data_IF_846320436981
#
_entry.id   IF_846320436981
#
_cell.length_a   1.000
_cell.length_b   1.000
_cell.length_c   1.000
_cell.angle_alpha   90.00
_cell.angle_beta   90.00
_cell.angle_gamma   90.00
#
_symmetry.space_group_name_H-M   'P 1'
#
loop_
_entity.id
_entity.type
_entity.pdbx_description
1 polymer ?
#
# COMPACT_ATOMS: atom_id res chain seq x y z
N UNK A 1 13.59 -11.39 -0.02
CA UNK A 1 12.27 -12.02 -1.02
C UNK A 1 12.56 -13.11 -2.20
N UNK A 2 11.89 -14.50 -2.02
CA UNK A 2 12.19 -15.51 -2.77
C UNK A 2 10.79 -15.99 -2.96
N UNK A 3 10.59 -17.12 -3.79
CA UNK A 3 9.61 -17.78 -3.88
C UNK A 3 9.93 -18.72 -3.36
N UNK A 4 8.54 -19.45 -2.14
CA UNK A 4 8.98 -20.43 -1.52
C UNK A 4 9.24 -21.89 -1.97
N UNK A 5 10.14 -22.86 -1.59
CA UNK A 5 10.72 -24.07 -2.19
C UNK A 5 9.25 -24.79 -2.71
N UNK A 6 8.20 -24.80 -1.87
CA UNK A 6 6.88 -25.82 -2.05
C UNK A 6 6.02 -25.06 -2.45
N UNK A 7 5.91 -23.75 -2.98
CA UNK A 7 5.05 -23.06 -3.63
C UNK A 7 4.24 -23.29 -5.20
N UNK A 8 3.38 -23.59 -5.54
CA UNK A 8 2.46 -24.04 -6.86
C UNK A 8 2.55 -22.76 -7.10
N UNK A 9 2.72 -22.64 -8.76
CA UNK A 9 2.89 -21.61 -9.55
C UNK A 9 1.36 -21.19 -9.45
N UNK A 10 0.84 -19.99 -9.12
CA UNK A 10 -0.73 -19.40 -9.08
C UNK A 10 -0.60 -19.14 -10.47
N UNK A 11 -0.41 -19.76 -12.01
CA UNK A 11 -0.92 -19.03 -13.33
C UNK A 11 0.58 -19.39 -13.54
N UNK A 12 -0.04 -19.17 -14.65
CA UNK A 12 1.42 -19.25 -16.54
C UNK A 12 2.39 -18.68 -15.90
N UNK A 13 4.14 -19.73 -16.55
CA UNK A 13 5.11 -18.77 -16.60
C UNK A 13 5.44 -18.22 -17.38
N UNK A 14 6.16 -16.92 -17.54
CA UNK A 14 5.95 -16.06 -18.47
C UNK A 14 7.20 -15.23 -18.39
N UNK A 15 7.91 -14.76 -19.66
CA UNK A 15 9.21 -13.68 -18.64
C UNK A 15 8.46 -11.82 -19.27
N UNK A 16 9.67 -11.59 -18.77
CA UNK A 16 8.89 -9.93 -18.56
C UNK A 16 10.91 -9.26 -18.84
N UNK A 17 10.60 -8.40 -20.32
CA UNK A 17 11.87 -7.63 -20.31
C UNK A 17 12.23 -6.27 -19.20
N UNK A 18 13.33 -7.02 -18.62
CA UNK A 18 14.28 -5.41 -17.71
C UNK A 18 15.22 -5.19 -18.12
N UNK A 19 14.98 -3.86 -19.52
CA UNK A 19 16.39 -3.35 -19.61
C UNK A 19 16.57 -4.13 -21.00
N UNK A 20 16.84 -4.95 -21.62
CA UNK A 20 17.01 -6.14 -22.38
C UNK A 20 17.43 -7.89 -21.95
N UNK A 21 17.14 -7.36 -20.30
CA UNK A 21 17.50 -8.86 -19.35
C UNK A 21 15.91 -9.39 -19.61
N UNK A 22 15.92 -11.06 -19.93
CA UNK A 22 14.98 -11.65 -19.46
C UNK A 22 14.77 -12.42 -18.13
N UNK A 23 13.55 -11.54 -17.37
CA UNK A 23 13.22 -11.85 -16.16
C UNK A 23 11.97 -12.82 -15.60
N UNK A 24 12.24 -13.94 -14.95
CA UNK A 24 10.98 -14.74 -14.84
C UNK A 24 10.11 -14.76 -14.44
N UNK A 25 9.11 -14.49 -14.29
CA UNK A 25 7.79 -14.08 -13.52
C UNK A 25 6.38 -14.72 -13.74
N UNK A 26 5.16 -14.26 -12.98
CA UNK A 26 3.74 -15.32 -13.57
C UNK A 26 2.72 -14.42 -13.88
N UNK A 27 2.12 -14.70 -14.69
CA UNK A 27 1.46 -13.71 -15.67
C UNK A 27 0.02 -13.39 -14.21
N UNK A 28 -0.54 -12.32 -14.21
CA UNK A 28 -1.26 -11.44 -14.08
C UNK A 28 -0.76 -11.38 -12.05
N UNK A 29 0.84 -11.71 -11.87
CA UNK A 29 1.28 -11.39 -10.73
C UNK A 29 1.92 -9.83 -10.98
N UNK A 30 1.50 -9.22 -9.44
CA UNK A 30 2.10 -8.11 -9.45
C UNK A 30 3.37 -7.95 -9.99
N UNK A 31 4.18 -7.24 -10.93
CA UNK A 31 5.32 -6.53 -11.37
C UNK A 31 6.32 -6.77 -10.50
N UNK A 32 6.28 -5.85 -9.36
CA UNK A 32 7.22 -6.04 -8.22
C UNK A 32 7.39 -7.12 -7.48
N UNK A 33 6.09 -7.66 -7.40
CA UNK A 33 6.57 -9.30 -6.86
C UNK A 33 7.11 -10.57 -7.61
N UNK A 34 7.11 -10.42 -9.08
CA UNK A 34 7.84 -11.23 -10.21
C UNK A 34 9.18 -11.04 -9.75
N UNK A 35 10.07 -9.44 -9.80
CA UNK A 35 11.14 -8.96 -9.90
C UNK A 35 11.92 -9.08 -8.59
N UNK A 36 11.07 -9.17 -7.29
CA UNK A 36 11.82 -9.06 -6.14
C UNK A 36 12.23 -10.72 -5.70
N UNK A 37 11.01 -11.78 -6.34
CA UNK A 37 10.76 -13.06 -6.10
C UNK A 37 12.28 -13.34 -7.06
N UNK A 38 12.73 -12.84 -8.06
CA UNK A 38 13.51 -13.27 -9.09
C UNK A 38 14.85 -12.57 -8.73
N UNK A 39 15.30 -11.80 -7.78
CA UNK A 39 16.15 -11.78 -6.66
C UNK A 39 16.48 -10.04 -7.32
N UNK A 40 15.77 -9.61 -7.94
CA UNK A 40 15.78 -7.86 -8.36
C UNK A 40 15.22 -7.17 -7.38
N UNK A 41 15.39 -6.73 -6.25
CA UNK A 41 14.97 -5.86 -5.73
C UNK A 41 14.90 -4.10 -5.52
N UNK A 42 16.24 -3.89 -6.46
CA UNK A 42 16.02 -2.31 -6.92
C UNK A 42 15.64 -2.09 -7.79
N UNK A 43 14.24 -1.19 -7.56
CA UNK A 43 13.38 -1.12 -8.98
C UNK A 43 13.44 0.81 -9.59
N UNK A 44 14.30 1.50 -8.54
CA UNK A 44 13.97 2.18 -9.08
C UNK A 44 15.24 3.34 -8.06
N UNK A 45 15.59 4.23 -8.65
CA UNK A 45 16.61 5.46 -7.69
C UNK A 45 15.44 6.73 -6.94
N UNK A 46 16.03 7.04 -6.00
CA UNK A 46 14.85 8.31 -5.57
C UNK A 46 15.65 9.67 -6.39
N UNK A 47 14.44 10.50 -6.69
CA UNK A 47 14.67 11.64 -7.34
C UNK A 47 16.21 12.54 -7.05
N UNK A 48 16.26 12.79 -5.73
CA UNK A 48 17.76 13.82 -5.65
C UNK A 48 19.26 13.19 -5.14
N UNK A 49 18.49 11.93 -4.51
CA UNK A 49 19.73 11.43 -3.84
C UNK A 49 20.29 10.33 -4.28
N UNK A 50 19.63 10.22 -4.91
CA UNK A 50 19.75 8.74 -6.24
C UNK A 50 19.95 7.45 -5.47
N UNK A 51 19.38 7.21 -4.21
CA UNK A 51 19.52 5.72 -3.15
C UNK A 51 18.58 5.12 -3.87
N UNK A 52 19.26 3.77 -3.93
CA UNK A 52 18.30 2.71 -4.34
C UNK A 52 16.51 2.63 -3.85
N UNK A 53 16.27 2.18 -4.59
CA UNK A 53 14.26 2.11 -4.16
C UNK A 53 14.41 0.43 -4.69
N UNK A 54 13.10 -0.14 -3.90
CA UNK A 54 12.59 -0.94 -4.81
C UNK A 54 10.81 -1.05 -3.42
N UNK A 55 10.45 -2.21 -4.00
CA UNK A 55 9.11 -2.01 -3.22
C UNK A 55 8.86 -2.25 -1.77
N UNK A 56 7.94 -1.28 -1.30
CA UNK A 56 7.51 -0.79 0.34
C UNK A 56 6.12 -1.69 0.38
N UNK A 57 4.94 -0.58 -0.27
CA UNK A 57 4.01 -0.79 0.56
C UNK A 57 2.92 -1.61 0.05
N UNK A 58 3.39 -2.44 -1.41
CA UNK A 58 2.26 -2.95 -2.49
C UNK A 58 0.86 -2.44 -2.59
N UNK A 59 0.67 -1.24 -2.11
CA UNK A 59 -0.89 -0.74 -1.80
C UNK A 59 -1.03 0.93 -2.96
N UNK A 60 0.18 0.69 -3.91
CA UNK A 60 0.71 2.19 -4.68
C UNK A 60 -0.12 3.25 -3.66
N UNK A 61 0.73 3.30 -2.55
CA UNK A 61 0.65 4.07 -1.36
C UNK A 61 1.86 5.19 -1.17
N UNK A 62 3.07 4.64 -1.33
CA UNK A 62 4.63 5.01 -1.41
C UNK A 62 4.72 5.05 -2.73
N UNK A 63 5.94 5.52 -3.09
CA UNK A 63 6.38 5.71 -4.34
C UNK A 63 7.64 5.18 -4.29
N UNK A 64 8.29 3.79 -4.06
CA UNK A 64 9.73 3.62 -3.95
C UNK A 64 9.61 2.45 -5.56
N UNK A 65 8.35 1.76 -6.13
CA UNK A 65 8.36 1.19 -7.06
C UNK A 65 7.71 1.53 -8.78
N UNK A 66 8.25 2.54 -8.31
CA UNK A 66 7.76 4.14 -9.98
C UNK A 66 8.30 3.34 -10.77
N UNK A 67 8.28 2.80 -11.84
CA UNK A 67 9.09 2.28 -13.17
C UNK A 67 8.45 2.85 -14.27
N UNK A 68 9.11 2.63 -15.43
CA UNK A 68 8.73 2.82 -16.80
C UNK A 68 8.11 1.52 -16.66
N UNK A 69 6.79 1.45 -17.82
CA UNK A 69 6.48 0.05 -17.92
C UNK A 69 5.89 0.56 -19.22
N UNK A 70 6.03 -0.57 -20.45
CA UNK A 70 5.84 -0.57 -21.56
C UNK A 70 5.82 0.93 -22.27
N UNK A 71 6.93 1.69 -21.83
CA UNK A 71 6.79 3.08 -22.57
C UNK A 71 6.26 4.23 -21.65
N UNK A 72 5.34 3.90 -20.56
CA UNK A 72 4.45 4.71 -19.58
C UNK A 72 5.52 4.84 -18.23
N UNK A 73 5.38 6.17 -17.92
CA UNK A 73 6.62 6.52 -16.69
C UNK A 73 5.68 6.32 -15.52
N UNK A 74 6.23 6.11 -14.56
CA UNK A 74 5.90 6.51 -13.36
C UNK A 74 4.66 5.66 -12.70
N UNK A 75 5.27 3.94 -13.32
CA UNK A 75 3.91 3.39 -13.37
C UNK A 75 4.28 2.51 -11.28
N UNK A 76 3.54 2.39 -11.11
CA UNK A 76 3.43 1.35 -9.89
C UNK A 76 3.30 -0.40 -9.92
N UNK A 77 4.72 -0.41 -10.04
CA UNK A 77 4.70 -1.97 -10.45
C UNK A 77 4.14 -2.81 -9.55
N UNK A 78 3.89 -2.30 -8.24
CA UNK A 78 3.44 -3.42 -6.88
C UNK A 78 1.60 -3.64 -7.02
N UNK A 79 1.58 -2.67 -8.18
CA UNK A 79 -0.54 -3.62 -8.97
C UNK A 79 -0.42 -3.34 -10.59
N UNK A 80 0.58 -3.33 -11.27
CA UNK A 80 0.32 -3.40 -12.58
C UNK A 80 0.63 -5.44 -12.52
N UNK A 81 -0.50 -6.21 -13.47
CA UNK A 81 -0.06 -7.14 -13.35
C UNK A 81 0.94 -7.62 -14.64
N UNK A 82 1.40 -8.63 -14.43
CA UNK A 82 2.85 -9.15 -15.17
C UNK A 82 1.86 -9.48 -16.22
N UNK A 83 2.60 -9.57 -17.82
CA UNK A 83 2.28 -9.76 -18.85
C UNK A 83 3.63 -10.19 -19.75
N UNK A 84 3.26 -11.29 -20.36
CA UNK A 84 4.31 -11.98 -21.37
C UNK A 84 5.19 -10.85 -22.37
N UNK A 85 6.90 -11.01 -21.91
CA UNK A 85 7.56 -9.88 -23.26
C UNK A 85 7.30 -8.48 -22.86
N UNK A 86 6.61 -7.93 -21.36
CA UNK A 86 6.22 -6.39 -21.03
C UNK A 86 7.70 -5.56 -20.93
N UNK A 87 7.66 -4.73 -21.29
CA UNK A 87 9.13 -3.97 -21.25
C UNK A 87 9.17 -2.98 -19.83
N UNK A 88 10.15 -2.94 -19.19
CA UNK A 88 10.66 -2.53 -17.90
C UNK A 88 11.97 -1.74 -18.07
N UNK A 89 11.71 -1.17 -17.49
CA UNK A 89 13.04 -0.03 -16.92
C UNK A 89 12.55 0.78 -15.85
N UNK A 90 14.18 0.83 -15.57
CA UNK A 90 14.46 1.79 -14.19
C UNK A 90 14.44 3.31 -14.43
N UNK A 91 13.98 3.51 -13.29
CA UNK A 91 13.96 5.29 -13.53
C UNK A 91 15.15 6.41 -13.17
N UNK A 92 15.47 7.09 -12.79
CA UNK A 92 16.11 8.57 -12.48
C UNK A 92 17.61 7.66 -11.93
N UNK A 93 18.01 6.67 -13.08
CA UNK A 93 19.75 6.46 -12.93
C UNK A 93 20.42 6.99 -14.38
N UNK A 94 21.61 7.05 -13.86
CA UNK A 94 22.85 7.43 -14.89
C UNK A 94 24.21 6.48 -15.04
N UNK A 95 24.02 6.11 -15.66
CA UNK A 95 24.11 5.40 -16.87
C UNK A 95 22.75 4.42 -16.80
N UNK A 96 23.19 3.40 -15.67
CA UNK A 96 21.58 2.71 -15.03
C UNK A 96 21.52 2.69 -13.65
N UNK A 97 20.59 1.88 -13.40
CA UNK A 97 20.17 1.79 -11.77
C UNK A 97 21.17 0.78 -10.86
N UNK A 98 21.69 -0.09 -11.74
CA UNK A 98 22.83 -1.12 -11.17
C UNK A 98 24.37 -0.31 -11.57
N UNK A 99 24.52 0.89 -11.89
CA UNK A 99 25.63 1.39 -11.93
C UNK A 99 25.39 3.26 -12.27
N UNK A 100 24.84 3.76 -11.10
CA UNK A 100 24.48 5.13 -11.09
C UNK A 100 25.52 5.95 -10.27
N UNK A 101 26.17 7.40 -11.33
CA UNK A 101 27.03 7.90 -11.11
C UNK A 101 26.60 8.73 -9.74
N UNK A 102 25.85 9.05 -9.82
CA UNK A 102 25.27 10.08 -8.48
C UNK A 102 24.55 9.35 -7.20
N UNK A 103 24.98 8.07 -7.27
CA UNK A 103 24.70 7.71 -5.71
C UNK A 103 25.44 8.33 -4.69
N UNK A 104 26.54 8.80 -4.93
CA UNK A 104 27.80 9.28 -4.40
C UNK A 104 27.17 10.96 -3.45
N UNK A 105 26.23 11.13 -4.09
CA UNK A 105 25.97 12.52 -3.67
C UNK A 105 25.60 12.92 -1.89
N UNK A 106 24.92 11.38 -1.80
CA UNK A 106 24.33 11.95 0.34
C UNK A 106 25.90 11.65 0.50
N UNK A 107 27.13 11.03 -0.01
CA UNK A 107 28.79 10.98 1.07
C UNK A 107 29.17 12.94 1.12
N UNK A 108 28.69 13.73 -0.36
CA UNK A 108 29.42 14.67 -0.20
C UNK A 108 28.01 15.65 0.35
N UNK A 109 26.86 15.38 0.66
CA UNK A 109 25.72 16.16 1.14
C UNK A 109 25.38 15.55 2.27
N UNK A 110 26.38 14.91 3.58
CA UNK A 110 25.38 14.19 4.95
C UNK A 110 24.19 14.63 5.34
N UNK A 111 24.72 15.93 4.75
CA UNK A 111 23.78 16.60 6.51
C UNK A 111 22.12 17.44 5.64
N UNK A 112 22.14 16.72 4.16
CA UNK A 112 20.97 17.26 3.23
C UNK A 112 21.67 18.11 2.19
N UNK A 113 21.13 18.04 0.94
CA UNK A 113 21.68 19.40 -0.43
C UNK A 113 20.69 20.18 -0.25
N UNK A 114 20.94 21.18 0.37
CA UNK A 114 20.15 22.92 -0.46
C UNK A 114 20.66 23.15 -1.25
N UNK A 115 19.82 23.14 -2.06
CA UNK A 115 20.15 23.08 -3.50
C UNK A 115 18.94 24.43 -3.96
N UNK A 116 18.30 25.38 -3.29
CA UNK A 116 17.60 26.43 -3.11
C UNK A 116 18.09 27.55 -3.41
N UNK A 117 19.61 27.30 -2.21
CA UNK A 117 20.30 28.67 -2.34
C UNK A 117 21.85 28.51 -3.27
N UNK A 118 21.82 27.13 -3.52
CA UNK A 118 22.81 27.12 -4.23
C UNK A 118 23.38 27.39 -5.65
N UNK A 119 24.08 28.92 -5.77
CA UNK A 119 23.98 29.48 -6.81
C UNK A 119 23.00 30.77 -6.83
N UNK A 120 22.30 31.00 -5.73
CA UNK A 120 21.36 32.00 -5.58
C UNK A 120 22.47 33.40 -5.79
N UNK A 121 21.71 34.53 -7.16
CA UNK A 121 22.32 35.62 -6.93
C UNK A 121 23.70 35.84 -8.04
N UNK A 122 23.71 34.65 -8.69
CA UNK A 122 24.37 34.62 -10.03
C UNK A 122 23.83 34.37 -10.89
N UNK A 123 23.54 35.34 -11.48
CA UNK A 123 22.50 34.95 -13.14
C UNK A 123 23.10 34.09 -14.36
N UNK A 124 24.13 33.77 -14.64
CA UNK A 124 24.58 33.11 -15.49
C UNK A 124 24.79 31.68 -14.76
N UNK A 125 25.05 31.75 -13.56
CA UNK A 125 25.37 30.06 -12.83
C UNK A 125 24.17 29.76 -12.56
N UNK A 126 22.58 30.36 -12.18
CA UNK A 126 21.72 30.25 -11.85
C UNK A 126 20.77 29.81 -13.10
N UNK A 127 20.76 29.96 -14.03
CA UNK A 127 20.38 29.68 -15.21
C UNK A 127 20.74 28.29 -15.95
N UNK A 128 22.08 28.58 -15.59
CA UNK A 128 22.98 27.08 -15.97
C UNK A 128 21.72 26.16 -15.02
N UNK A 129 22.48 26.27 -14.19
CA UNK A 129 21.52 25.21 -12.86
C UNK A 129 20.35 24.80 -12.69
N UNK A 130 19.72 25.59 -13.05
CA UNK A 130 18.22 25.95 -13.23
C UNK A 130 17.76 24.71 -14.48
N UNK A 131 18.95 24.81 -15.91
CA UNK A 131 18.55 23.89 -16.89
C UNK A 131 18.79 21.83 -16.44
N UNK A 132 20.13 22.29 -15.45
CA UNK A 132 20.62 21.47 -15.07
C UNK A 132 19.39 20.49 -14.43
N UNK A 133 19.11 21.30 -12.94
CA UNK A 133 17.98 20.34 -12.15
C UNK A 133 16.34 20.52 -12.80
N UNK A 134 16.44 20.85 -13.99
CA UNK A 134 14.96 20.64 -14.89
C UNK A 134 15.38 19.13 -15.31
N UNK A 135 16.39 18.95 -16.04
CA UNK A 135 16.21 17.90 -16.55
C UNK A 135 16.87 16.48 -15.10
N UNK A 136 17.38 16.96 -14.18
CA UNK A 136 17.03 15.93 -12.89
C UNK A 136 16.21 16.24 -12.01
N UNK A 137 15.12 16.73 -11.94
CA UNK A 137 13.95 16.86 -11.45
C UNK A 137 12.75 15.99 -11.26
N UNK A 138 13.10 15.58 -12.27
CA UNK A 138 11.95 14.38 -13.28
C UNK A 138 11.98 12.67 -13.06
N UNK A 139 11.14 12.26 -12.56
CA UNK A 139 11.06 11.11 -12.42
C UNK A 139 10.84 10.03 -13.32
N UNK A 140 10.52 10.59 -14.80
CA UNK A 140 9.97 10.19 -15.62
C UNK A 140 9.66 10.79 -17.15
N UNK A 141 10.38 9.99 -18.31
CA UNK A 141 9.88 11.38 -19.73
C UNK A 141 8.53 10.67 -20.24
N UNK A 142 7.74 11.52 -20.38
CA UNK A 142 6.59 10.66 -21.00
C UNK A 142 6.39 10.08 -22.67
N UNK A 143 6.23 9.62 -23.09
CA UNK A 143 5.73 9.62 -24.25
C UNK A 143 5.60 10.20 -25.14
N UNK A 144 6.21 9.97 -26.53
CA UNK A 144 5.97 10.84 -27.30
C UNK A 144 4.49 10.75 -28.53
N UNK A 145 3.76 9.33 -28.53
CA UNK A 145 2.88 8.88 -29.18
C UNK A 145 1.43 8.98 -27.98
N UNK A 146 0.58 9.49 -29.03
CA UNK A 146 -0.79 9.78 -28.10
C UNK A 146 -1.12 8.95 -27.57
N UNK A 147 -2.16 9.40 -26.26
CA UNK A 147 -2.77 8.10 -25.38
C UNK A 147 -4.30 7.62 -25.61
N UNK A 148 -4.44 6.77 -25.74
CA UNK A 148 -5.41 5.60 -26.24
C UNK A 148 -6.94 6.50 -25.69
N UNK A 149 -7.79 6.59 -26.87
CA UNK A 149 -8.99 7.48 -26.40
C UNK A 149 -9.64 6.31 -25.18
N UNK A 150 -9.94 6.86 -24.24
CA UNK A 150 -11.03 6.33 -23.10
C UNK A 150 -12.09 5.86 -23.14
N UNK A 151 -12.49 4.73 -22.41
CA UNK A 151 -14.17 4.44 -22.57
C UNK A 151 -14.70 5.85 -22.18
N UNK A 152 -16.29 5.40 -22.67
CA UNK A 152 -17.17 6.45 -22.79
C UNK A 152 -17.70 6.96 -21.14
N UNK A 153 -17.62 7.95 -20.56
CA UNK A 153 -18.13 7.87 -19.08
C UNK A 153 -19.38 7.04 -18.74
N UNK A 154 -20.08 6.10 -17.43
CA UNK A 154 -21.18 5.56 -16.88
C UNK A 154 -21.64 6.31 -16.15
N UNK A 155 -23.55 7.04 -16.14
CA UNK A 155 -23.78 7.05 -14.53
C UNK A 155 -24.76 6.07 -14.44
N UNK A 156 -24.01 5.51 -12.76
CA UNK A 156 -24.71 5.13 -12.08
C UNK A 156 -25.41 5.37 -11.25
N UNK A 157 -26.86 5.11 -10.40
CA UNK A 157 -27.19 5.12 -9.77
C UNK A 157 -27.54 3.79 -8.45
N UNK A 158 -27.77 4.12 -7.51
CA UNK A 158 -27.85 3.28 -6.41
C UNK A 158 -28.54 3.51 -4.81
N UNK A 159 -28.94 3.26 -3.72
CA UNK A 159 -29.41 3.75 -2.61
C UNK A 159 -27.96 3.68 -1.56
N UNK A 160 -26.90 2.71 -2.01
CA UNK A 160 -26.26 2.86 -0.68
C UNK A 160 -24.81 2.69 -2.08
N UNK A 161 -23.87 3.89 -2.25
CA UNK A 161 -22.48 3.36 -2.65
C UNK A 161 -21.57 2.83 -1.57
N UNK A 162 -20.69 1.90 -1.71
CA UNK A 162 -19.74 1.57 -0.84
C UNK A 162 -18.58 1.53 -1.31
N UNK A 163 -17.64 2.20 -0.53
CA UNK A 163 -16.50 2.01 -1.16
C UNK A 163 -15.19 1.27 -0.56
N UNK A 164 -14.33 0.42 -0.69
CA UNK A 164 -13.49 -0.60 -0.15
C UNK A 164 -14.09 -1.87 0.34
N UNK A 165 -13.37 -3.08 -0.23
CA UNK A 165 -14.26 -4.52 0.12
C UNK A 165 -13.62 -5.54 1.47
N UNK A 166 -13.25 -4.63 2.48
CA UNK A 166 -12.16 -4.87 3.56
C UNK A 166 -13.05 -5.77 4.43
N UNK A 167 -12.98 -5.92 5.26
CA UNK A 167 -13.83 -6.72 6.48
C UNK A 167 -14.94 -5.71 7.08
N UNK A 168 -14.82 -4.01 7.04
CA UNK A 168 -15.95 -3.53 7.41
C UNK A 168 -17.13 -3.22 6.40
N UNK A 169 -16.26 -3.07 5.00
CA UNK A 169 -17.20 -3.27 3.51
C UNK A 169 -18.34 -3.97 3.23
N UNK A 170 -17.07 -5.17 3.53
CA UNK A 170 -18.19 -6.91 3.34
C UNK A 170 -19.17 -6.98 3.95
N UNK A 171 -18.88 -6.58 5.80
CA UNK A 171 -19.89 -7.21 6.11
C UNK A 171 -20.86 -6.39 6.10
N UNK A 172 -20.65 -4.90 5.93
CA UNK A 172 -21.85 -4.08 5.49
C UNK A 172 -22.42 -4.41 4.12
N UNK A 173 -21.86 -4.85 3.44
CA UNK A 173 -22.16 -5.55 1.62
C UNK A 173 -23.34 -6.71 1.95
N UNK A 174 -22.78 -7.62 3.39
CA UNK A 174 -23.43 -9.01 3.70
C UNK A 174 -24.65 -8.23 4.25
N UNK A 175 -24.91 -7.56 5.04
CA UNK A 175 -26.29 -6.89 5.44
C UNK A 175 -27.25 -6.22 4.92
N UNK A 176 -26.53 -5.48 3.95
CA UNK A 176 -27.40 -4.88 2.88
C UNK A 176 -27.91 -5.50 1.63
N UNK A 177 -27.26 -6.93 1.41
CA UNK A 177 -28.16 -7.94 0.32
C UNK A 177 -29.15 -8.60 1.50
N UNK A 178 -28.56 -9.15 2.67
CA UNK A 178 -29.63 -9.36 3.63
C UNK A 178 -31.09 -8.71 3.74
N UNK A 179 -31.07 -8.04 3.73
CA UNK A 179 -32.09 -6.70 3.58
C UNK A 179 -32.80 -6.29 2.18
N UNK A 180 -32.18 -7.02 1.44
CA UNK A 180 -32.64 -6.41 0.18
C UNK A 180 -32.51 -5.27 -0.65
N UNK A 181 -31.35 -4.07 0.54
CA UNK A 181 -31.12 -2.53 0.01
C UNK A 181 -30.47 -2.60 -1.19
N UNK A 182 -30.52 -1.73 -2.00
CA UNK A 182 -29.67 -1.91 -3.32
C UNK A 182 -28.57 -1.27 -3.09
N UNK A 183 -27.18 -1.36 -3.11
CA UNK A 183 -26.08 -1.26 -3.27
C UNK A 183 -25.05 -1.34 -4.54
N UNK A 184 -23.91 -0.28 -4.79
CA UNK A 184 -22.43 -1.27 -5.48
C UNK A 184 -21.28 -0.95 -4.69
N UNK A 185 -20.90 -1.25 -3.61
CA UNK A 185 -19.59 -1.78 -3.39
C UNK A 185 -18.29 -1.91 -4.26
N UNK A 186 -17.57 -0.85 -4.30
CA UNK A 186 -16.16 -0.52 -4.84
C UNK A 186 -14.77 -1.10 -4.16
N UNK A 187 -13.95 -2.20 -4.86
CA UNK A 187 -12.55 -2.48 -4.49
C UNK A 187 -11.67 -1.70 -5.60
N UNK A 188 -10.90 -1.50 -5.34
CA UNK A 188 -9.27 -1.14 -5.97
C UNK A 188 -8.75 -1.86 -6.76
N UNK A 189 -9.08 -3.05 -5.81
CA UNK A 189 -7.54 -4.89 -6.17
C UNK A 189 -8.96 -5.05 -6.89
N UNK A 190 -8.22 -6.20 -7.53
CA UNK A 190 -8.69 -7.26 -8.30
C UNK A 190 -9.37 -8.02 -7.26
N UNK A 191 -9.08 -8.51 -6.13
CA UNK A 191 -9.81 -9.22 -5.12
C UNK A 191 -10.78 -8.76 -4.11
N UNK A 192 -11.78 -9.26 -3.43
CA UNK A 192 -11.75 -8.45 -1.97
C UNK A 192 -10.95 -9.07 -0.81
N UNK A 193 -11.28 -8.39 0.43
CA UNK A 193 -10.81 -8.79 1.68
C UNK A 193 -10.04 -7.84 2.70
N UNK A 194 -9.45 -7.04 1.84
CA UNK A 194 -8.51 -6.23 2.18
C UNK A 194 -8.01 -6.24 3.11
N UNK A 195 -7.74 -6.29 4.73
CA UNK A 195 -7.29 -6.22 5.28
C UNK A 195 -7.27 -7.76 6.05
N UNK A 196 -8.26 -8.57 5.66
CA UNK A 196 -8.55 -10.03 5.56
C UNK A 196 -7.03 -10.61 5.21
N UNK A 197 -7.06 -10.34 3.64
CA UNK A 197 -6.09 -11.07 2.66
C UNK A 197 -4.66 -10.55 3.33
N UNK A 198 -4.65 -8.95 3.45
CA UNK A 198 -3.30 -8.51 3.41
C UNK A 198 -2.58 -8.79 4.89
N UNK A 199 -3.75 -8.66 5.72
CA UNK A 199 -2.77 -8.21 7.19
C UNK A 199 -2.61 -9.98 7.53
N UNK A 200 -1.62 -10.06 8.79
CA UNK A 200 -1.31 -11.04 9.65
C UNK A 200 -2.80 -11.29 10.79
N UNK A 201 -3.32 -12.27 10.47
CA UNK A 201 -4.71 -13.41 10.82
C UNK A 201 -4.41 -12.95 12.50
N UNK A 202 -5.45 -12.54 12.62
CA UNK A 202 -5.79 -12.16 14.02
C UNK A 202 -6.22 -13.86 14.48
N UNK A 203 -6.37 -14.35 15.64
CA UNK A 203 -6.96 -15.74 16.54
C UNK A 203 -8.41 -15.41 16.02
N UNK A 204 -9.20 -14.34 15.88
CA UNK A 204 -10.42 -14.47 15.57
C UNK A 204 -11.02 -13.49 14.48
N UNK A 205 -9.70 -13.40 13.47
CA UNK A 205 -10.48 -12.71 12.28
C UNK A 205 -11.41 -13.46 11.35
N UNK A 206 -12.42 -12.43 10.99
CA UNK A 206 -13.45 -13.16 10.16
C UNK A 206 -13.27 -13.93 8.85
N UNK A 207 -13.33 -14.83 8.31
CA UNK A 207 -13.07 -15.20 7.44
C UNK A 207 -14.02 -14.18 6.01
N UNK A 208 -12.99 -14.55 4.87
CA UNK A 208 -13.23 -13.42 3.76
C UNK A 208 -14.88 -13.88 3.54
N UNK A 209 -15.66 -13.07 3.16
CA UNK A 209 -17.16 -13.35 2.60
C UNK A 209 -16.74 -13.77 1.11
N UNK A 210 -17.73 -14.31 1.10
CA UNK A 210 -17.85 -15.48 -0.32
C UNK A 210 -18.46 -14.40 -1.08
N UNK A 211 -18.47 -13.84 -2.04
CA UNK A 211 -18.78 -12.96 -3.10
C UNK A 211 -19.75 -13.26 -3.90
N UNK A 212 -20.08 -14.89 -4.26
CA UNK A 212 -21.34 -15.09 -4.64
C UNK A 212 -22.48 -15.19 -3.55
N UNK A 213 -22.40 -14.75 -2.38
CA UNK A 213 -23.83 -15.05 -1.20
C UNK A 213 -24.02 -13.37 -1.78
N UNK A 214 -23.10 -12.25 -2.38
CA UNK A 214 -23.76 -10.90 -1.95
C UNK A 214 -24.80 -10.76 -3.43
N UNK A 215 -26.04 -9.44 -3.20
CA UNK A 215 -26.44 -9.07 -4.30
C UNK A 215 -25.88 -9.29 -5.93
N UNK A 216 -26.24 -9.68 -7.19
CA UNK A 216 -25.53 -9.70 -8.23
C UNK A 216 -25.43 -8.26 -9.01
N UNK A 217 -24.33 -8.26 -9.31
CA UNK A 217 -24.05 -7.00 -9.68
C UNK A 217 -23.49 -5.91 -8.97
N UNK A 218 -23.36 -6.47 -7.73
CA UNK A 218 -23.27 -5.36 -6.51
C UNK A 218 -21.93 -5.22 -6.17
N UNK A 219 -20.85 -5.61 -6.77
CA UNK A 219 -19.53 -5.61 -6.71
C UNK A 219 -18.55 -5.13 -8.22
N UNK A 220 -17.85 -4.38 -8.05
CA UNK A 220 -16.84 -3.70 -9.07
C UNK A 220 -15.40 -3.34 -8.22
N UNK A 221 -14.72 -4.64 -8.63
CA UNK A 221 -13.74 -5.14 -8.70
C UNK A 221 -12.37 -3.79 -9.34
N UNK A 222 -11.49 -3.83 -8.96
CA UNK A 222 -10.63 -2.70 -9.82
C UNK A 222 -10.98 -1.82 -10.42
N UNK A 223 -11.84 -0.85 -9.06
CA UNK A 223 -12.47 0.00 -9.12
C UNK A 223 -12.41 1.04 -8.14
N UNK A 224 -10.81 2.47 -8.33
CA UNK A 224 -10.81 3.28 -7.86
C UNK A 224 -11.67 4.67 -7.38
N UNK A 225 -12.60 4.58 -6.15
CA UNK A 225 -12.64 5.68 -5.65
C UNK A 225 -11.73 7.10 -5.61
N UNK A 226 -12.25 7.82 -6.68
CA UNK A 226 -11.51 8.95 -7.16
C UNK A 226 -11.99 10.53 -6.28
N UNK A 227 -12.90 10.31 -5.82
CA UNK A 227 -13.41 11.59 -5.46
C UNK A 227 -15.13 11.51 -4.77
N UNK A 228 -15.37 12.14 -3.97
CA UNK A 228 -16.87 12.79 -4.10
C UNK A 228 -16.71 14.41 -4.52
N UNK A 229 -18.18 14.53 -5.28
CA UNK A 229 -18.76 15.69 -5.79
C UNK A 229 -20.05 15.94 -5.49
N UNK A 230 -20.25 17.53 -6.04
CA UNK A 230 -21.79 17.46 -5.98
C UNK A 230 -22.10 18.28 -7.40
N UNK A 231 -23.25 18.08 -7.37
CA UNK A 231 -23.62 18.94 -9.20
C UNK A 231 -25.30 19.30 -8.56
N UNK A 232 -25.78 19.72 -9.56
CA UNK A 232 -27.77 20.07 -9.75
C UNK A 232 -28.32 18.95 -9.53
N UNK A 233 -27.77 17.59 -9.80
CA UNK A 233 -28.55 16.37 -9.62
C UNK A 233 -28.57 15.50 -7.95
N UNK A 234 -27.23 16.48 -7.05
CA UNK A 234 -26.60 15.85 -6.26
C UNK A 234 -25.66 15.26 -6.13
N UNK A 235 -24.84 14.70 -5.06
CA UNK A 235 -24.03 14.32 -4.46
C UNK A 235 -23.32 12.98 -5.56
N UNK A 236 -22.58 12.94 -6.12
CA UNK A 236 -21.81 11.77 -6.43
C UNK A 236 -20.50 11.35 -6.14
N UNK A 237 -20.19 9.84 -6.32
CA UNK A 237 -18.39 9.46 -6.15
C UNK A 237 -18.41 9.11 -7.79
N UNK A 238 -17.09 10.26 -8.13
CA UNK A 238 -16.23 9.49 -9.37
C UNK A 238 -15.87 7.96 -8.83
N UNK A 239 -15.56 6.97 -10.01
CA UNK A 239 -14.74 6.13 -10.40
C UNK A 239 -14.47 5.62 -10.66
N UNK A 240 -13.01 5.45 -10.86
CA UNK A 240 -12.29 5.09 -12.56
C UNK A 240 -12.08 3.52 -12.11
N UNK A 241 -13.32 2.76 -13.18
CA UNK A 241 -12.76 1.53 -13.28
C UNK A 241 -12.20 0.61 -14.48
N UNK A 242 -11.30 0.12 -13.77
CA UNK A 242 -10.28 -0.68 -14.72
C UNK A 242 -10.73 -1.93 -15.97
N UNK A 243 -11.21 -1.48 -17.05
CA UNK A 243 -11.94 -2.64 -17.94
C UNK A 243 -10.42 -2.80 -19.06
N UNK A 244 -10.88 -3.68 -19.91
CA UNK A 244 -9.91 -3.90 -21.18
C UNK A 244 -9.58 -3.51 -21.91
N UNK A 245 -10.52 -2.65 -22.13
CA UNK A 245 -10.53 -1.31 -23.19
C UNK A 245 -9.94 -0.21 -22.52
N UNK A 246 -9.49 -0.05 -21.33
CA UNK A 246 -9.03 1.16 -20.61
C UNK A 246 -9.77 1.52 -19.46
N UNK A 247 -9.35 2.63 -18.91
CA UNK A 247 -10.03 2.83 -17.55
C UNK A 247 -11.24 3.92 -18.00
N UNK A 248 -12.85 3.13 -17.62
CA UNK A 248 -13.66 4.14 -17.32
C UNK A 248 -14.22 4.83 -16.46
N UNK A 249 -14.50 6.30 -16.48
CA UNK A 249 -15.49 6.85 -15.44
C UNK A 249 -16.42 6.32 -15.27
N UNK A 250 -17.23 6.25 -13.50
CA UNK A 250 -18.08 5.93 -13.18
C UNK A 250 -18.45 7.18 -12.41
N UNK A 251 -19.99 7.70 -12.88
CA UNK A 251 -20.25 8.92 -12.05
C UNK A 251 -21.41 8.05 -11.21
N UNK A 252 -21.00 7.89 -9.94
CA UNK A 252 -22.26 7.15 -9.28
C UNK A 252 -22.90 7.75 -8.40
N UNK A 253 -24.44 8.18 -8.56
CA UNK A 253 -25.36 9.02 -7.50
C UNK A 253 -25.85 8.28 -6.75
N UNK A 254 -25.73 8.26 -5.55
CA UNK A 254 -26.42 7.65 -4.35
C UNK A 254 -26.87 8.19 -3.19
N UNK A 255 -27.70 8.05 -2.43
CA UNK A 255 -28.38 8.64 -1.27
C UNK A 255 -27.70 8.41 0.20
N UNK A 256 -26.37 7.73 0.33
CA UNK A 256 -25.73 7.32 1.22
C UNK A 256 -24.45 6.74 0.50
N UNK A 257 -23.37 7.33 1.72
CA UNK A 257 -21.69 6.83 1.21
C UNK A 257 -21.30 6.10 2.14
N UNK A 258 -21.08 5.00 2.35
CA UNK A 258 -20.31 3.90 3.04
C UNK A 258 -19.19 4.36 2.69
N UNK A 259 -17.92 4.73 3.61
CA UNK A 259 -16.71 4.85 3.63
C UNK A 259 -16.03 3.84 4.05
N UNK A 260 -15.31 2.78 3.80
CA UNK A 260 -14.51 2.09 3.98
C UNK A 260 -13.16 1.70 4.18
N UNK A 261 -12.34 2.55 3.19
CA UNK A 261 -10.89 2.64 2.56
C UNK A 261 -10.06 1.88 3.29
N UNK A 262 -10.27 1.95 4.38
CA UNK A 262 -9.07 1.16 5.39
C UNK A 262 -8.05 1.82 5.92
N UNK A 263 -6.79 1.78 5.49
CA UNK A 263 -5.26 2.93 5.51
C UNK A 263 -4.75 2.26 5.06
N UNK A 264 -3.42 3.15 4.82
CA UNK A 264 -1.69 3.06 4.19
C UNK A 264 -1.08 2.85 5.47
N UNK A 265 0.11 1.48 4.97
CA UNK A 265 1.39 1.68 5.69
C UNK A 265 2.01 2.40 5.91
N UNK A 266 1.76 2.76 7.35
CA UNK A 266 2.94 3.68 7.48
C UNK A 266 4.43 3.77 7.59
N UNK A 267 5.55 5.01 6.96
CA UNK A 267 6.76 4.34 6.95
C UNK A 267 7.20 5.04 8.55
N UNK A 268 8.19 3.89 9.38
CA UNK A 268 8.62 4.67 10.63
C UNK A 268 9.70 5.54 9.89
N UNK A 269 9.77 6.51 10.59
CA UNK A 269 10.95 7.03 10.44
C UNK A 269 12.21 6.07 11.25
N UNK A 270 13.17 5.52 10.36
CA UNK A 270 14.59 5.38 11.16
C UNK A 270 15.68 5.22 10.02
N UNK A 271 16.97 4.93 10.57
CA UNK A 271 18.30 4.72 9.69
C UNK A 271 17.91 3.81 8.39
N UNK A 272 18.27 4.46 7.15
CA UNK A 272 17.97 3.49 6.27
C UNK A 272 17.05 2.78 5.53
N UNK A 273 15.65 3.20 6.12
CA UNK A 273 14.29 2.89 6.28
C UNK A 273 13.83 2.42 4.79
N UNK A 274 14.58 3.26 3.76
CA UNK A 274 14.53 3.37 2.37
C UNK A 274 14.76 2.36 1.76
N UNK A 275 16.18 1.40 2.27
CA UNK A 275 17.11 0.62 1.29
C UNK A 275 15.67 -0.42 1.31
N UNK A 276 16.44 -0.49 -0.71
CA UNK A 276 15.51 -2.27 -1.12
C UNK A 276 15.88 -3.08 0.31
N UNK A 277 14.43 -4.17 0.26
CA UNK A 277 14.24 -5.18 1.32
C UNK A 277 13.61 -4.68 2.74
N UNK A 278 13.38 -3.58 2.71
CA UNK A 278 12.92 -2.73 3.42
C UNK A 278 10.96 -3.01 3.51
N UNK A 279 10.21 -3.51 3.75
CA UNK A 279 8.82 -3.93 3.42
C UNK A 279 7.69 -3.15 4.54
N UNK A 280 6.68 -2.70 4.35
CA UNK A 280 5.88 -2.65 5.15
C UNK A 280 4.84 -4.15 5.70
N UNK A 281 4.71 -3.63 7.10
CA UNK A 281 4.53 -5.73 7.52
C UNK A 281 3.26 -6.39 6.83
N UNK A 282 2.12 -5.80 6.47
CA UNK A 282 0.95 -6.00 5.81
C UNK A 282 1.49 -5.83 3.87
N UNK A 283 2.38 -5.51 3.36
CA UNK A 283 3.14 -6.07 2.36
C UNK A 283 3.95 -7.65 2.40
N UNK A 284 4.30 -7.63 3.71
CA UNK A 284 5.48 -8.84 3.88
C UNK A 284 3.96 -9.84 3.77
N UNK A 285 3.10 -9.55 4.05
CA UNK A 285 1.59 -10.56 4.59
C UNK A 285 1.10 -11.40 3.53
N UNK A 286 1.28 -9.98 2.77
CA UNK A 286 0.71 -10.21 1.08
C UNK A 286 1.16 -11.39 0.68
N UNK A 287 2.78 -10.55 0.35
CA UNK A 287 3.34 -11.64 -0.36
C UNK A 287 3.49 -12.95 -0.48
N UNK A 288 3.93 -13.26 1.06
CA UNK A 288 3.56 -14.42 1.82
C UNK A 288 1.98 -15.42 1.54
N UNK A 289 1.11 -14.78 1.78
CA UNK A 289 -0.28 -15.33 1.65
C UNK A 289 -0.31 -15.75 0.38
N UNK A 290 -0.71 -14.69 -0.76
CA UNK A 290 -0.90 -14.76 -1.76
C UNK A 290 -0.46 -15.19 -3.02
N UNK A 291 1.12 -14.98 -3.18
CA UNK A 291 2.35 -15.01 -4.07
C UNK A 291 3.00 -16.09 -3.74
N UNK A 292 3.40 -16.62 -2.19
CA UNK A 292 4.23 -17.62 -1.47
C UNK A 292 5.45 -16.98 -1.95
N UNK A 293 5.56 -15.65 -1.68
CA UNK A 293 7.24 -14.98 -1.59
C UNK A 293 7.18 -14.09 -0.34
N UNK A 294 8.13 -14.54 0.02
CA UNK A 294 8.92 -14.52 1.72
C UNK A 294 10.54 -14.26 1.52
N UNK A 295 10.81 -13.45 2.46
CA UNK A 295 12.10 -13.19 2.98
C UNK A 295 13.12 -14.71 3.51
N UNK A 296 14.19 -15.15 2.87
CA UNK A 296 14.72 -15.80 3.71
C UNK A 296 15.15 -15.84 5.14
N UNK A 297 15.35 -14.40 5.90
CA UNK A 297 15.65 -14.51 6.76
C UNK A 297 14.98 -12.94 7.30
N UNK A 298 13.97 -12.67 8.33
CA UNK A 298 13.30 -11.50 8.33
C UNK A 298 13.85 -10.88 9.90
N UNK A 299 14.04 -9.77 9.84
CA UNK A 299 13.90 -9.00 11.11
C UNK A 299 12.73 -8.04 11.12
N UNK A 300 12.25 -8.24 12.32
CA UNK A 300 10.47 -7.11 12.44
C UNK A 300 10.95 -5.97 13.41
N UNK A 301 10.14 -5.02 12.98
CA UNK A 301 10.37 -3.95 13.83
C UNK A 301 8.68 -2.88 13.75
N UNK A 302 8.46 -2.56 14.83
CA UNK A 302 7.08 -1.92 15.17
C UNK A 302 6.40 -1.81 16.23
N UNK A 303 5.32 -2.19 16.96
CA UNK A 303 4.66 -2.21 17.34
C UNK A 303 2.70 -2.70 16.99
N UNK A 304 2.27 -3.35 17.89
CA UNK A 304 0.84 -3.40 18.23
C UNK A 304 0.86 -5.14 17.78
N UNK A 305 -0.58 -5.23 17.56
CA UNK A 305 -0.55 -7.23 17.55
C UNK A 305 -0.12 -7.14 16.17
N UNK A 306 -0.15 -6.59 15.16
CA UNK A 306 0.24 -7.13 13.56
C UNK A 306 1.44 -7.67 13.56
N UNK A 307 2.35 -7.16 14.77
CA UNK A 307 3.95 -6.97 14.63
C UNK A 307 4.05 -8.69 14.95
N UNK A 308 3.30 -8.76 16.19
CA UNK A 308 3.10 -10.59 16.83
C UNK A 308 2.68 -10.96 15.93
N UNK A 309 1.66 -10.64 15.07
CA UNK A 309 0.76 -11.78 14.61
C UNK A 309 1.92 -12.06 13.25
N UNK A 310 2.51 -10.92 12.70
CA UNK A 310 3.25 -11.38 11.68
C UNK A 310 4.65 -12.43 11.79
N UNK A 311 4.89 -12.09 13.15
CA UNK A 311 6.13 -12.88 13.44
C UNK A 311 5.63 -14.66 13.66
N UNK A 312 4.27 -14.74 13.80
CA UNK A 312 3.91 -15.72 14.15
C UNK A 312 3.76 -16.74 12.80
N UNK A 313 3.05 -15.62 11.68
CA UNK A 313 2.22 -16.65 10.46
C UNK A 313 3.94 -16.43 9.79
N UNK A 314 5.41 -15.77 9.89
CA UNK A 314 6.18 -16.04 8.90
C UNK A 314 6.89 -17.53 9.39
N UNK A 315 6.74 -17.66 10.96
CA UNK A 315 7.23 -18.60 11.63
C UNK A 315 6.73 -20.11 11.20
N UNK A 316 5.43 -20.03 11.46
CA UNK A 316 4.43 -21.29 10.52
C UNK A 316 4.68 -21.56 9.50
N UNK A 317 5.34 -20.50 8.48
CA UNK A 317 5.79 -20.96 6.92
C UNK A 317 6.82 -20.64 6.54
N UNK A 318 7.56 -20.97 7.69
CA UNK A 318 9.10 -21.57 7.83
C UNK A 318 10.09 -20.37 7.22
N UNK A 319 10.13 -19.69 7.31
CA UNK A 319 10.94 -18.34 7.55
C UNK A 319 11.63 -17.96 8.92
N UNK A 320 12.87 -17.97 8.37
CA UNK A 320 13.83 -17.59 9.72
C UNK A 320 13.32 -15.80 10.62
N UNK A 321 13.55 -16.07 11.70
CA UNK A 321 13.35 -14.61 12.65
C UNK A 321 14.70 -14.23 13.24
N UNK A 322 15.69 -13.57 12.26
CA UNK A 322 16.40 -12.53 13.07
C UNK A 322 16.69 -11.68 14.32
N UNK A 323 14.96 -11.16 14.44
CA UNK A 323 14.87 -10.51 15.49
C UNK A 323 13.60 -9.79 15.05
N UNK A 324 12.70 -9.55 16.72
CA UNK A 324 11.41 -9.02 16.43
C UNK A 324 11.35 -7.87 17.45
N UNK A 325 11.07 -6.47 17.25
CA UNK A 325 11.47 -5.11 18.14
C UNK A 325 9.99 -4.78 17.58
N UNK A 326 9.95 -4.48 19.64
CA UNK A 326 8.97 -3.30 19.97
C UNK A 326 9.09 -2.18 19.82
N UNK A 327 8.79 -0.73 19.26
CA UNK A 327 9.40 0.76 19.48
C UNK A 327 9.08 0.94 20.40
N UNK A 328 7.18 0.33 21.28
CA UNK A 328 6.55 1.25 22.07
C UNK A 328 6.23 0.91 23.24
N UNK A 329 6.99 -0.56 23.45
CA UNK A 329 6.30 -1.46 24.52
C UNK A 329 6.91 -3.04 24.97
N UNK A 330 7.23 -3.33 26.12
CA UNK A 330 7.34 -4.72 26.46
C UNK A 330 6.43 -5.86 25.48
N UNK A 331 7.06 -6.89 25.04
CA UNK A 331 6.33 -7.83 24.01
C UNK A 331 5.47 -8.53 25.33
N UNK A 332 3.78 -8.67 24.60
CA UNK A 332 3.08 -9.28 25.34
C UNK A 332 2.80 -11.23 25.81
N UNK A 333 2.64 -11.25 26.74
CA UNK A 333 2.46 -12.88 27.16
C UNK A 333 2.45 -13.57 25.73
N UNK A 334 3.01 -14.66 26.14
CA UNK A 334 3.11 -15.26 24.16
C UNK A 334 3.76 -15.14 22.88
N UNK A 335 4.06 -13.92 23.22
CA UNK A 335 5.18 -12.95 21.82
C UNK A 335 5.99 -14.45 21.46
N UNK A 336 6.84 -14.12 20.13
CA UNK A 336 7.92 -14.92 19.75
C UNK A 336 9.24 -14.44 20.46
N UNK A 337 9.65 -15.71 21.06
CA UNK A 337 11.06 -15.82 21.79
C UNK A 337 12.27 -14.90 22.25
N UNK A 338 12.13 -14.39 20.46
CA UNK A 338 13.12 -13.04 19.49
C UNK A 338 12.39 -12.09 20.00
N UNK A 339 11.06 -11.40 20.73
CA UNK A 339 10.40 -10.61 20.51
C UNK A 339 11.73 -9.97 21.83
N UNK A 340 11.70 -8.30 21.81
CA UNK A 340 12.38 -7.34 22.65
C UNK A 340 11.38 -6.13 22.58
N UNK A 341 11.64 -5.32 23.69
CA UNK A 341 11.73 -3.89 23.47
C UNK A 341 12.85 -3.33 23.12
N UNK A 342 12.63 -2.24 22.41
CA UNK A 342 13.89 -1.62 21.90
C UNK A 342 13.94 -0.26 20.95
N UNK A 343 14.74 0.52 20.81
CA UNK A 343 15.01 1.19 20.01
C UNK A 343 15.96 1.36 18.86
N UNK A 344 16.49 3.21 18.39
CA UNK A 344 17.58 3.25 17.27
C UNK A 344 17.68 1.86 16.23
N UNK A 345 16.55 1.31 15.59
CA UNK A 345 16.26 0.80 14.98
C UNK A 345 17.36 1.44 13.42
N UNK A 346 17.82 0.51 12.49
CA UNK A 346 18.96 0.85 11.35
C UNK A 346 18.82 -0.48 10.55
N UNK A 347 18.69 0.02 9.35
CA UNK A 347 18.78 -1.20 8.36
C UNK A 347 20.38 -1.08 7.57
N UNK A 348 21.15 -1.98 7.56
CA UNK A 348 22.40 -1.94 6.59
C UNK A 348 22.11 -2.27 5.65
N UNK A 349 23.48 -2.31 4.73
CA UNK A 349 23.41 -2.76 3.20
C UNK A 349 23.54 -0.98 2.21
N UNK A 350 23.90 -1.82 1.22
CA UNK A 350 24.98 -0.72 -0.05
C UNK A 350 23.56 -0.95 -1.10
N UNK A 351 23.14 -1.91 -1.27
CA UNK A 351 22.14 -1.83 -2.78
C UNK A 351 20.77 -2.86 -2.23
N UNK A 352 20.86 -3.28 -1.13
CA UNK A 352 19.54 -3.57 -0.57
C UNK A 352 19.82 -4.38 1.09
N UNK A 353 18.98 -4.71 2.22
CA UNK A 353 18.95 -5.14 3.16
C UNK A 353 20.26 -6.35 3.14
N UNK A 354 21.32 -6.18 4.09
CA UNK A 354 21.59 -7.27 4.78
C UNK A 354 22.21 -7.50 5.85
N UNK A 355 21.69 -6.93 7.10
CA UNK A 355 21.74 -6.72 8.39
C UNK A 355 20.85 -5.73 8.98
N UNK A 356 20.39 -5.83 10.21
CA UNK A 356 19.03 -5.11 11.00
C UNK A 356 20.48 -5.17 12.29
N UNK A 357 19.90 -3.33 12.96
CA UNK A 357 20.64 -3.33 14.52
C UNK A 357 19.71 -2.23 14.70
N UNK A 358 19.66 -3.18 16.51
CA UNK A 358 18.62 -2.20 17.33
C UNK A 358 19.84 -1.75 18.64
N UNK A 359 19.03 -1.61 19.25
CA UNK A 359 19.44 -1.25 20.67
C UNK A 359 18.31 -1.88 21.43
N UNK A 360 18.17 -3.00 22.48
CA UNK A 360 17.16 -3.44 23.31
C UNK A 360 16.94 -2.30 24.75
N UNK A 361 15.95 -2.47 25.01
CA UNK A 361 15.77 -1.32 26.44
C UNK A 361 17.00 -1.79 27.53
N UNK A 362 17.57 -3.28 27.35
CA UNK A 362 18.33 -3.69 28.34
C UNK A 362 19.57 -4.31 28.27
N UNK A 363 20.70 -3.34 27.90
CA UNK A 363 21.83 -3.85 26.93
C UNK A 363 22.24 -3.39 26.09
N UNK A 364 23.57 -3.66 25.13
CA UNK A 364 24.08 -2.99 23.57
C UNK A 364 23.59 -3.08 22.50
N UNK A 365 23.95 -2.20 21.97
CA UNK A 365 23.21 -2.24 20.45
C UNK A 365 23.75 -3.64 20.19
N UNK A 366 22.75 -4.18 18.98
CA UNK A 366 22.91 -5.60 18.33
C UNK A 366 22.46 -5.34 17.20
N UNK A 367 23.19 -6.26 16.21
CA UNK A 367 23.25 -6.39 15.06
C UNK A 367 23.40 -7.72 14.53
N UNK A 368 22.17 -8.10 13.70
CA UNK A 368 21.92 -9.02 13.22
C UNK A 368 21.90 -9.44 11.74
N UNK A 369 22.03 -10.57 10.93
CA UNK A 369 21.67 -11.07 9.35
C UNK A 369 21.07 -10.95 8.86
N UNK A 370 20.21 -10.03 8.11
CA UNK A 370 19.18 -10.12 7.35
C UNK A 370 19.14 -9.99 5.96
N UNK A 371 17.66 -10.55 5.29
CA UNK A 371 17.97 -9.80 3.87
C UNK A 371 16.53 -9.65 3.79
N UNK A 372 15.40 -8.98 4.87
CA UNK A 372 14.36 -8.18 4.86
C UNK A 372 14.08 -7.85 6.30
N UNK A 373 14.00 -6.34 5.93
CA UNK A 373 13.45 -5.22 7.69
C UNK A 373 12.17 -5.47 7.41
N UNK A 374 10.93 -5.79 7.76
CA UNK A 374 9.42 -5.98 7.83
C UNK A 374 8.85 -4.70 9.26
N UNK A 375 8.13 -3.59 8.77
CA UNK A 375 7.88 -2.74 9.32
C UNK A 375 6.30 -2.89 9.61
N UNK A 376 6.30 -3.35 10.74
CA UNK A 376 5.05 -3.69 11.53
C UNK A 376 4.29 -2.79 12.21
N UNK A 377 3.47 -1.78 12.17
CA UNK A 377 2.32 -0.98 12.82
C UNK A 377 1.28 -0.62 12.49
N UNK A 378 0.38 0.05 13.18
CA UNK A 378 -0.89 0.12 12.67
C UNK A 378 -0.72 0.70 11.42
N UNK A 379 -2.05 0.60 10.56
CA UNK A 379 -1.88 1.81 9.37
C UNK A 379 -2.37 3.26 9.42
N UNK A 380 -2.30 4.07 8.78
CA UNK A 380 -2.21 5.60 8.66
C UNK A 380 -3.52 5.58 8.24
N UNK A 381 -5.26 5.66 8.73
CA UNK A 381 -6.64 5.71 8.00
C UNK A 381 -6.34 6.86 7.27
N UNK A 382 -7.07 6.01 5.67
CA UNK A 382 -7.28 6.97 4.49
C UNK A 382 -8.54 7.67 4.66
N UNK A 383 -8.61 8.52 5.39
CA UNK A 383 -8.89 9.78 5.87
C UNK A 383 -9.72 10.93 4.58
N UNK A 384 -8.89 10.76 3.16
CA UNK A 384 -8.98 11.46 2.33
C UNK A 384 -10.27 11.67 1.52
N UNK A 385 -10.78 10.87 1.02
CA UNK A 385 -12.45 10.70 1.12
C UNK A 385 -13.24 11.12 1.20
N UNK A 386 -13.60 11.05 3.23
CA UNK A 386 -14.53 11.32 3.91
C UNK A 386 -14.00 12.57 4.11
N UNK A 387 -12.99 13.59 4.73
CA UNK A 387 -12.26 14.67 4.22
C UNK A 387 -13.41 15.32 3.38
N UNK A 388 -12.82 15.32 2.20
CA UNK A 388 -13.58 15.98 0.97
C UNK A 388 -15.08 15.53 0.70
N UNK A 389 -15.50 14.32 1.15
CA UNK A 389 -17.14 14.14 1.64
C UNK A 389 -17.81 15.38 2.68
N UNK A 390 -16.80 16.10 3.22
CA UNK A 390 -17.26 16.79 4.15
C UNK A 390 -16.90 16.31 5.75
N UNK A 391 -16.50 14.53 6.06
CA UNK A 391 -16.80 14.42 7.43
C UNK A 391 -15.60 14.93 8.39
N UNK A 392 -15.91 15.28 9.53
CA UNK A 392 -14.50 16.00 10.18
C UNK A 392 -13.47 14.99 10.18
N UNK A 393 -11.87 15.05 10.33
CA UNK A 393 -11.19 14.42 10.71
C UNK A 393 -10.55 14.74 12.05
N UNK A 394 -9.86 14.04 13.23
CA UNK A 394 -9.26 14.57 14.31
C UNK A 394 -7.76 13.87 14.25
N UNK A 395 -7.27 14.11 15.72
CA UNK A 395 -6.11 13.43 15.80
C UNK A 395 -6.37 12.68 17.04
N UNK A 396 -6.09 11.40 17.23
CA UNK A 396 -6.23 10.40 18.21
C UNK A 396 -4.74 10.82 18.69
N UNK A 397 -4.87 11.24 19.96
CA UNK A 397 -3.27 11.35 20.68
C UNK A 397 -2.56 10.42 21.17
N UNK A 398 -3.82 9.44 21.75
CA UNK A 398 -3.61 7.90 22.23
C UNK A 398 -3.21 7.25 21.06
N UNK A 399 -3.90 7.10 20.28
CA UNK A 399 -3.37 6.11 18.90
C UNK A 399 -2.21 6.83 17.73
N UNK A 400 -1.98 7.94 18.18
CA UNK A 400 -0.80 8.81 17.31
C UNK A 400 -1.46 8.37 16.00
N UNK A 401 -2.88 8.76 15.42
CA UNK A 401 -2.99 8.79 14.05
C UNK A 401 -4.16 9.84 13.79
N UNK A 402 -4.71 10.39 13.09
CA UNK A 402 -6.00 10.81 12.45
C UNK A 402 -6.92 9.64 12.05
N UNK A 403 -8.10 10.04 12.26
CA UNK A 403 -9.01 9.51 12.05
C UNK A 403 -10.49 10.29 11.93
N UNK A 404 -11.42 9.16 11.03
CA UNK A 404 -12.77 10.41 10.52
C UNK A 404 -13.37 9.91 12.37
N UNK A 405 -14.01 11.51 12.37
CA UNK A 405 -15.32 11.54 13.37
C UNK A 405 -16.28 10.75 12.64
N UNK A 406 -17.11 9.69 13.57
CA UNK A 406 -17.88 9.02 13.05
C UNK A 406 -18.28 8.53 14.54
N UNK A 407 -20.00 8.62 14.61
CA UNK A 407 -20.73 8.08 16.09
C UNK A 407 -20.64 6.35 15.68
N UNK A 408 -21.11 5.78 16.96
CA UNK A 408 -20.95 4.81 16.86
C UNK A 408 -21.88 4.10 15.68
N UNK A 409 -22.81 4.64 15.41
CA UNK A 409 -23.34 4.17 14.08
C UNK A 409 -22.91 4.11 12.57
N UNK A 410 -21.90 4.83 12.73
CA UNK A 410 -20.64 5.26 11.50
C UNK A 410 -21.65 6.86 10.79
N UNK A 411 -22.42 7.47 11.41
CA UNK A 411 -22.77 8.74 10.71
C UNK A 411 -21.37 9.99 11.24
N UNK A 412 -21.14 10.68 9.89
CA UNK A 412 -20.42 11.54 10.25
C UNK A 412 -21.19 12.74 10.11
N UNK A 413 -20.63 14.09 10.04
CA UNK A 413 -21.10 15.54 10.46
C UNK A 413 -21.79 15.96 8.94
N UNK A 414 -21.32 15.09 7.97
CA UNK A 414 -22.10 15.15 6.85
C UNK A 414 -23.06 13.94 6.66
N UNK A 415 -24.52 14.64 6.26
CA UNK A 415 -25.51 13.52 6.98
C UNK A 415 -25.97 12.83 6.23
N UNK A 416 -25.14 12.75 4.24
CA UNK A 416 -25.30 11.37 3.48
C UNK A 416 -23.65 10.51 3.41
N UNK A 417 -22.88 10.69 4.46
CA UNK A 417 -21.26 9.96 4.34
C UNK A 417 -20.99 9.79 6.21
N UNK A 418 -21.22 8.36 5.42
CA UNK A 418 -20.71 6.79 6.96
C UNK A 418 -19.37 6.40 6.76
N UNK A 419 -18.52 6.56 7.62
CA UNK A 419 -17.56 5.77 7.69
C UNK A 419 -17.38 4.39 8.77
N UNK A 420 -16.94 3.84 8.21
CA UNK A 420 -16.34 2.08 9.82
C UNK A 420 -15.06 1.76 9.11
N UNK A 421 -14.63 0.48 10.05
CA UNK A 421 -13.06 0.42 10.02
C UNK A 421 -11.94 1.44 10.42
N UNK A 422 -10.94 0.46 9.82
CA UNK A 422 -9.51 0.96 10.04
C UNK A 422 -9.47 2.94 9.89
N UNK A 423 -10.39 2.96 9.08
CA UNK A 423 -10.66 4.66 8.71
C UNK A 423 -11.02 5.34 10.35
N UNK A 424 -12.09 4.84 11.11
CA UNK A 424 -12.03 5.51 12.59
C UNK A 424 -11.54 5.74 13.43
N UNK A 425 -9.94 5.23 13.27
CA UNK A 425 -9.07 4.74 14.46
C UNK A 425 -8.71 3.59 14.54
N UNK A 426 -8.56 2.71 13.84
CA UNK A 426 -8.17 1.81 13.92
C UNK A 426 -8.82 0.15 14.51
N UNK A 427 -8.19 -0.31 14.87
CA UNK A 427 -8.71 -1.50 15.68
C UNK A 427 -8.32 -3.45 15.09
N UNK A 428 -9.05 -4.30 15.55
CA UNK A 428 -9.00 -5.50 14.81
C UNK A 428 -9.61 -5.92 13.65
N UNK A 429 -9.20 -6.56 12.50
CA UNK A 429 -10.21 -7.31 11.77
C UNK A 429 -11.69 -7.73 12.16
N UNK A 430 -11.71 -7.93 12.95
CA UNK A 430 -13.10 -8.40 14.13
C UNK A 430 -13.92 -6.86 14.21
N UNK A 431 -13.10 -6.10 14.71
CA UNK A 431 -14.09 -4.76 14.81
C UNK A 431 -14.59 -4.35 14.25
N UNK A 432 -13.84 -4.41 12.71
CA UNK A 432 -14.06 -3.22 11.44
C UNK A 432 -15.29 -4.19 10.75
N UNK A 433 -15.69 -5.66 11.13
CA UNK A 433 -16.46 -6.22 10.50
C UNK A 433 -17.54 -6.08 11.28
N UNK A 434 -17.59 -5.79 12.67
CA UNK A 434 -18.71 -5.40 13.27
C UNK A 434 -19.46 -4.11 13.47
N UNK A 435 -18.21 -3.22 13.44
CA UNK A 435 -18.67 -1.72 12.90
C UNK A 435 -19.34 -1.73 11.54
N UNK A 436 -18.73 -2.42 10.32
CA UNK A 436 -19.45 -2.44 9.25
C UNK A 436 -20.74 -2.91 9.08
N UNK A 437 -20.83 -3.98 9.51
CA UNK A 437 -22.01 -4.62 10.00
C UNK A 437 -23.30 -3.09 10.39
N UNK A 438 -22.85 -2.86 11.66
CA UNK A 438 -23.75 -1.92 12.67
C UNK A 438 -24.01 -0.62 11.59
N UNK A 439 -22.98 0.36 11.24
CA UNK A 439 -23.74 1.24 10.20
C UNK A 439 -24.22 0.37 8.94
N UNK A 440 -24.60 -0.71 7.95
CA UNK A 440 -25.33 -1.07 7.40
C UNK A 440 -26.79 -1.07 7.97
N UNK A 441 -26.39 -1.70 9.23
CA UNK A 441 -28.13 -1.30 9.80
C UNK A 441 -28.56 -0.27 10.14
N UNK A 442 -27.80 0.95 10.56
CA UNK A 442 -28.05 2.47 10.77
C UNK A 442 -28.43 2.92 9.32
N UNK A 443 -27.80 2.64 8.50
CA UNK A 443 -28.26 2.93 7.24
C UNK A 443 -29.92 2.48 6.81
N UNK A 444 -30.08 1.43 6.70
CA UNK A 444 -31.44 0.63 6.42
C UNK A 444 -32.33 1.34 7.24
N UNK A 445 -32.46 1.33 8.68
CA UNK A 445 -33.15 2.38 9.59
C UNK A 445 -33.39 3.74 9.24
N UNK A 446 -32.96 4.14 8.88
CA UNK A 446 -32.69 5.64 7.98
C UNK A 446 -33.68 5.80 6.62
N UNK A 447 -33.41 4.39 5.61
CA UNK A 447 -33.87 4.63 4.29
C UNK A 447 -35.76 4.12 4.10
N UNK A 448 -36.43 3.43 5.03
CA UNK A 448 -37.52 2.89 5.78
C UNK A 448 -38.64 4.48 6.17
#
# INVERSE_FOLDING_TARGET
>A
MRRLPDASLRGRAITVDLEGESIPAIEGEPVACSLVAAGEPLLARSVKYHRPRGPYCFAAACSHCLMRVDGLPNVYTCRTPAREGMKLERQNAYPSAKVDVFETIDWFFPKGLDHHEMFAGVPVAEQVMAKVARQLAGLGILPKEAAPASPESRTLRTRVAVVGAGASGLAAARELTERGVPFLLFEREDHVGGRLAHGAPGQDAPSITDVATLAPDSLVTRATALGLYDDEAGRFLVVGAWEPAGVRLLKVYAERFLLTPGGHPPMVPFENNDLPGVYAGRAASLLLRRYDVAPEVAALVGWGEELYGLARLLEERGVKLAAVVDLKGPPPAGAHPLAVAGTEPKAHGMRHVRAFSFTPREGDRRKVACDAVLVSVPVSPSFELARQGGARVTFDAGHGLFKVEADADGRTEAGDVFAAGDVTGGGSAKDAAVAGRRVAQALVGGLS
#
